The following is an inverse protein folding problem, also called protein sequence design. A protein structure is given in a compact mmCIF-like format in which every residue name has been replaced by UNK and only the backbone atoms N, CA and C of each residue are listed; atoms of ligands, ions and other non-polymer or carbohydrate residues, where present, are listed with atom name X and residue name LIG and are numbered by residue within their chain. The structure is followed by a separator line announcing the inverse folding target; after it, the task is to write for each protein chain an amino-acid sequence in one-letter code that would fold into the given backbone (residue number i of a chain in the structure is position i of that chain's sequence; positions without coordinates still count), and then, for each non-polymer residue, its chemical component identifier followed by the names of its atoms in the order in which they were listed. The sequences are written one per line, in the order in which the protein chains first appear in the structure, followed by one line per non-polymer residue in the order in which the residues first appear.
data_IF_369239045471
#
_entry.id   IF_369239045471
#
_cell.length_a   1.000
_cell.length_b   1.000
_cell.length_c   1.000
_cell.angle_alpha   90.00
_cell.angle_beta   90.00
_cell.angle_gamma   90.00
#
_symmetry.space_group_name_H-M   'P 1'
#
loop_
_entity.id
_entity.type
_entity.pdbx_description
1 polymer ?
#
# COMPACT_ATOMS: atom_id res chain seq x y z
N UNK A 1 -0.57 -14.87 -14.84
CA UNK A 1 0.26 -15.10 -13.46
C UNK A 1 1.50 -14.30 -14.01
N UNK A 2 2.75 -14.01 -13.33
CA UNK A 2 3.96 -13.34 -13.43
C UNK A 2 4.63 -13.92 -12.45
N UNK A 3 5.85 -14.48 -12.37
CA UNK A 3 6.86 -14.79 -11.09
C UNK A 3 7.89 -13.83 -11.06
N UNK A 4 8.53 -13.54 -9.76
CA UNK A 4 9.69 -12.53 -10.07
C UNK A 4 10.44 -13.15 -8.54
N UNK A 5 11.42 -13.30 -9.42
CA UNK A 5 12.81 -14.39 -8.39
C UNK A 5 13.60 -13.39 -7.21
N UNK A 6 12.87 -12.08 -7.72
CA UNK A 6 13.66 -10.94 -6.80
C UNK A 6 14.46 -9.79 -7.23
N UNK A 7 14.81 -9.85 -8.46
CA UNK A 7 15.43 -8.95 -9.31
C UNK A 7 14.13 -8.70 -10.51
N UNK A 8 13.57 -8.74 -10.94
CA UNK A 8 12.17 -9.07 -11.43
C UNK A 8 11.40 -7.58 -11.15
N UNK A 9 10.74 -7.01 -11.95
CA UNK A 9 9.42 -6.16 -11.57
C UNK A 9 8.66 -5.80 -12.94
N UNK A 10 7.66 -5.24 -12.56
CA UNK A 10 6.89 -4.55 -13.85
C UNK A 10 7.14 -2.85 -13.60
N UNK A 11 7.56 -2.14 -14.74
CA UNK A 11 7.47 -0.84 -14.41
C UNK A 11 6.89 -0.04 -15.34
N UNK A 12 5.42 0.86 -14.64
CA UNK A 12 4.74 1.26 -15.93
C UNK A 12 4.97 3.16 -15.67
N UNK A 13 5.62 3.70 -16.69
CA UNK A 13 6.12 4.98 -16.81
C UNK A 13 4.95 6.01 -16.83
N UNK A 14 4.70 6.40 -15.78
CA UNK A 14 3.36 6.99 -15.93
C UNK A 14 3.75 9.00 -16.48
N UNK A 15 4.69 9.29 -16.73
CA UNK A 15 5.25 10.76 -17.42
C UNK A 15 4.63 11.58 -17.92
N UNK A 16 3.31 11.00 -18.69
CA UNK A 16 2.82 11.35 -19.96
C UNK A 16 1.71 11.18 -19.32
N UNK A 17 0.98 10.60 -18.28
CA UNK A 17 -0.21 9.98 -18.00
C UNK A 17 -0.79 10.56 -16.41
N UNK A 18 0.20 11.48 -15.78
CA UNK A 18 -0.45 11.27 -14.46
C UNK A 18 -1.36 10.28 -13.52
N UNK A 19 -1.54 10.20 -12.24
CA UNK A 19 -2.45 9.89 -12.07
C UNK A 19 -3.09 11.01 -10.95
N UNK A 20 -4.04 11.56 -11.37
CA UNK A 20 -5.15 12.36 -10.90
C UNK A 20 -6.10 12.26 -10.47
N UNK A 21 -6.54 11.03 -10.12
CA UNK A 21 -7.81 10.81 -9.72
C UNK A 21 -8.14 11.28 -8.19
N UNK A 22 -9.34 11.19 -7.31
CA UNK A 22 -9.22 11.41 -6.08
C UNK A 22 -9.53 10.17 -5.71
N UNK A 23 -9.93 9.07 -6.27
CA UNK A 23 -10.38 7.69 -5.49
C UNK A 23 -9.94 6.62 -6.89
N UNK A 24 -8.87 5.87 -5.78
CA UNK A 24 -8.57 4.64 -6.66
C UNK A 24 -8.43 3.06 -6.00
N UNK A 25 -8.99 2.12 -6.51
CA UNK A 25 -8.71 0.89 -6.50
C UNK A 25 -7.05 -0.36 -6.83
N UNK A 26 -6.28 -0.99 -5.95
CA UNK A 26 -5.13 -1.63 -6.24
C UNK A 26 -5.95 -2.62 -6.08
N UNK A 27 -6.18 -4.02 -6.84
CA UNK A 27 -6.52 -4.79 -6.54
C UNK A 27 -5.78 -6.10 -7.31
N UNK A 28 -5.01 -6.87 -6.59
CA UNK A 28 -4.13 -7.97 -6.71
C UNK A 28 -4.46 -9.64 -5.85
N UNK A 29 -3.65 -10.39 -6.53
CA UNK A 29 -3.55 -11.60 -5.84
C UNK A 29 -1.76 -11.53 -5.94
N UNK A 30 -1.35 -12.38 -4.80
CA UNK A 30 0.10 -12.80 -4.73
C UNK A 30 0.02 -14.03 -3.97
N UNK A 31 1.41 -14.80 -3.96
CA UNK A 31 1.83 -15.69 -3.58
C UNK A 31 4.00 -15.99 -3.20
N UNK A 32 3.99 -15.81 -1.54
CA UNK A 32 5.35 -15.71 -1.88
C UNK A 32 6.12 -16.49 -0.51
N UNK A 33 7.22 -16.66 -0.28
CA UNK A 33 7.74 -17.41 0.54
C UNK A 33 8.68 -16.59 1.57
N UNK A 34 8.93 -15.14 0.76
CA UNK A 34 9.83 -14.35 0.96
C UNK A 34 8.91 -13.13 2.26
N UNK A 35 9.86 -12.96 3.41
CA UNK A 35 8.75 -12.41 4.59
C UNK A 35 9.36 -10.68 4.54
N UNK A 36 10.23 -10.61 3.61
CA UNK A 36 10.58 -9.21 2.96
C UNK A 36 10.21 -9.04 1.17
N UNK A 37 9.09 -8.09 1.39
CA UNK A 37 9.10 -8.23 -0.12
C UNK A 37 8.62 -6.65 -0.43
N UNK A 38 8.82 -6.13 -1.82
CA UNK A 38 7.75 -4.76 -2.25
C UNK A 38 6.76 -5.89 -3.36
N UNK A 39 5.43 -5.72 -2.93
CA UNK A 39 4.43 -5.84 -3.70
C UNK A 39 4.08 -5.07 -4.87
N UNK A 40 3.88 -3.69 -4.39
CA UNK A 40 3.45 -2.35 -4.96
C UNK A 40 3.64 -1.14 -4.49
N UNK A 41 3.98 -0.11 -5.66
CA UNK A 41 4.63 1.07 -5.15
C UNK A 41 4.14 1.77 -6.40
N UNK A 42 4.12 2.99 -6.08
CA UNK A 42 3.24 3.98 -6.97
C UNK A 42 3.83 5.21 -6.39
N UNK A 43 4.12 6.36 -6.97
CA UNK A 43 4.53 7.58 -6.90
C UNK A 43 5.46 8.23 -6.93
N UNK A 44 6.09 8.97 -6.50
CA UNK A 44 7.72 9.58 -6.30
C UNK A 44 8.08 10.20 -4.91
N UNK A 45 8.75 11.12 -4.49
CA UNK A 45 10.02 11.19 -3.41
C UNK A 45 8.90 11.70 -2.50
N UNK A 46 8.07 12.90 -2.84
CA UNK A 46 7.07 13.67 -1.85
C UNK A 46 5.63 12.98 -1.96
N UNK A 47 4.72 12.21 -2.77
CA UNK A 47 4.06 12.05 -3.02
C UNK A 47 4.16 10.27 -2.77
N UNK A 48 3.63 9.31 -2.68
CA UNK A 48 3.87 8.25 -2.97
C UNK A 48 2.57 6.88 -2.27
N UNK A 49 2.69 5.67 -2.21
CA UNK A 49 1.82 4.74 -2.03
C UNK A 49 2.52 3.47 -2.04
N UNK A 50 3.04 2.44 -0.92
CA UNK A 50 3.53 1.45 -1.32
C UNK A 50 2.92 0.48 -0.38
N UNK A 51 3.14 -1.00 -0.82
CA UNK A 51 2.36 -2.19 -0.03
C UNK A 51 3.59 -3.23 -0.37
N UNK A 52 4.46 -3.55 0.71
CA UNK A 52 5.64 -4.41 1.07
C UNK A 52 5.38 -5.63 2.25
N UNK A 53 5.50 -6.82 2.14
CA UNK A 53 5.70 -7.62 3.40
C UNK A 53 7.49 -7.26 4.32
N UNK A 54 6.84 -6.96 5.61
CA UNK A 54 7.95 -6.93 6.77
C UNK A 54 8.06 -8.02 7.60
N UNK A 55 8.96 -8.90 7.79
CA UNK A 55 8.49 -9.85 8.88
C UNK A 55 7.29 -10.84 8.49
N UNK A 56 7.09 -10.84 7.02
CA UNK A 56 5.80 -11.80 6.72
C UNK A 56 4.08 -11.05 6.89
N UNK A 57 4.27 -9.93 7.53
CA UNK A 57 3.20 -8.90 7.85
C UNK A 57 3.17 -7.73 6.35
N UNK A 58 1.22 -7.81 6.41
CA UNK A 58 1.62 -6.53 4.93
C UNK A 58 1.59 -5.28 5.77
N UNK A 59 2.03 -4.43 5.46
CA UNK A 59 2.72 -2.94 5.56
C UNK A 59 1.77 -2.30 4.54
N UNK A 60 1.66 -1.42 4.46
CA UNK A 60 0.54 -0.58 3.94
C UNK A 60 1.30 1.16 4.82
N UNK A 61 2.39 1.82 3.55
CA UNK A 61 2.49 3.06 3.67
C UNK A 61 2.21 3.79 2.89
N UNK A 62 1.99 5.20 2.83
CA UNK A 62 1.44 6.15 2.20
C UNK A 62 2.00 7.49 2.35
N UNK A 63 2.58 8.71 1.43
CA UNK A 63 3.10 9.69 2.18
C UNK A 63 1.95 10.86 1.07
N UNK A 64 1.25 11.52 1.29
CA UNK A 64 -0.21 12.70 0.62
C UNK A 64 1.07 13.70 0.81
N UNK A 65 0.74 14.48 -0.46
CA UNK A 65 1.50 16.15 -0.58
C UNK A 65 0.44 16.94 0.60
N UNK A 66 0.88 17.78 1.57
CA UNK A 66 0.17 18.86 2.45
C UNK A 66 0.20 19.76 1.48
N UNK A 67 -1.51 20.19 1.87
CA UNK A 67 -1.79 21.41 1.23
C UNK A 67 -1.48 22.56 1.40
N UNK A 68 -0.98 22.55 2.65
CA UNK A 68 -1.03 24.29 2.93
C UNK A 68 0.62 23.64 3.98
N UNK A 69 2.20 24.46 3.52
CA UNK A 69 3.39 24.20 4.16
C UNK A 69 4.42 25.29 2.88
N UNK A 70 3.69 26.94 3.08
CA UNK A 70 4.79 27.72 2.52
C UNK A 70 6.00 28.16 3.72
N UNK A 71 6.28 26.83 4.72
CA UNK A 71 7.22 26.50 5.64
C UNK A 71 8.06 25.56 5.89
N UNK A 72 9.06 25.84 5.78
CA UNK A 72 10.30 24.73 5.82
C UNK A 72 10.37 23.24 6.43
N UNK A 73 10.38 22.31 5.25
CA UNK A 73 10.40 20.86 5.72
C UNK A 73 10.63 20.35 6.68
N UNK A 74 8.69 20.70 7.52
CA UNK A 74 9.09 19.59 9.15
C UNK A 74 9.86 18.12 8.05
N UNK A 75 11.12 17.32 9.23
CA UNK A 75 11.68 16.38 9.30
C UNK A 75 10.77 15.44 9.43
N UNK A 76 9.88 14.80 8.38
CA UNK A 76 9.37 13.78 7.32
C UNK A 76 7.99 13.58 8.90
N UNK A 77 7.39 14.34 8.19
CA UNK A 77 5.58 13.77 8.36
C UNK A 77 5.99 12.19 8.23
N UNK A 78 6.20 11.77 9.07
CA UNK A 78 6.05 10.00 8.58
C UNK A 78 4.29 9.64 9.22
N UNK A 79 3.24 9.78 8.33
CA UNK A 79 2.54 8.47 8.50
C UNK A 79 3.07 7.36 9.26
N UNK A 80 4.05 7.03 9.73
CA UNK A 80 4.20 5.84 10.59
C UNK A 80 3.04 5.74 11.20
N UNK A 81 1.68 4.87 10.08
CA UNK A 81 1.21 3.56 10.33
C UNK A 81 2.12 2.51 10.03
N UNK A 82 3.37 2.19 11.57
CA UNK A 82 3.55 0.90 11.70
C UNK A 82 2.33 0.07 12.00
N UNK A 83 1.75 0.14 10.77
CA UNK A 83 0.29 -0.81 10.90
C UNK A 83 1.03 -2.07 10.80
N UNK A 84 0.84 -2.93 11.71
CA UNK A 84 1.20 -4.22 11.89
C UNK A 84 -0.50 -4.51 12.35
N UNK A 85 -1.10 -5.37 10.81
CA UNK A 85 -2.48 -5.88 10.72
C UNK A 85 -2.26 -7.02 11.71
N UNK A 86 -3.48 -7.27 12.90
CA UNK A 86 -4.61 -8.00 13.14
C UNK A 86 -6.11 -8.01 12.38
N UNK A 87 -5.89 -8.56 11.50
CA UNK A 87 -7.63 -8.81 10.51
C UNK A 87 -8.64 -8.11 10.67
N UNK A 88 -8.34 -6.60 11.02
CA UNK A 88 -9.82 -5.54 11.38
C UNK A 88 -9.76 -4.90 10.15
N UNK A 89 -10.60 -4.52 9.44
CA UNK A 89 -10.53 -2.49 8.76
C UNK A 89 -10.83 -1.63 9.72
N UNK A 90 -9.50 -1.17 9.00
CA UNK A 90 -9.44 0.07 10.02
C UNK A 90 -9.09 1.40 8.76
N UNK A 91 -10.11 2.06 9.30
CA UNK A 91 -10.27 3.67 8.32
C UNK A 91 -9.63 4.65 9.03
N UNK A 92 -8.48 5.13 8.70
CA UNK A 92 -7.52 6.28 9.27
C UNK A 92 -8.69 7.18 8.59
N UNK A 93 -8.84 8.63 9.06
CA UNK A 93 -9.37 9.74 8.48
C UNK A 93 -8.11 11.18 8.45
N UNK A 94 -7.17 10.71 7.19
CA UNK A 94 -6.43 11.95 7.22
C UNK A 94 -7.20 13.15 6.64
N UNK A 95 -7.98 13.54 7.60
CA UNK A 95 -8.81 14.58 7.39
C UNK A 95 -10.16 14.79 6.16
N UNK A 96 -9.29 14.09 5.27
CA UNK A 96 -10.03 13.81 3.87
C UNK A 96 -9.54 12.84 3.09
N UNK A 97 -9.35 12.21 3.55
CA UNK A 97 -8.79 10.50 2.33
C UNK A 97 -9.07 9.45 3.70
N UNK A 98 -9.72 8.78 3.12
CA UNK A 98 -9.91 7.21 3.51
C UNK A 98 -9.20 6.15 2.66
N UNK A 99 -8.59 5.28 3.69
CA UNK A 99 -8.32 3.78 3.01
C UNK A 99 -8.70 2.87 3.59
N UNK A 100 -9.51 2.02 2.61
CA UNK A 100 -9.42 0.84 2.87
C UNK A 100 -8.81 -0.52 2.73
N UNK A 101 -8.20 -0.99 3.62
CA UNK A 101 -7.63 -2.66 3.23
C UNK A 101 -8.53 -3.54 3.45
N UNK A 102 -8.56 -5.07 2.40
CA UNK A 102 -8.94 -6.12 2.59
C UNK A 102 -8.40 -6.86 2.07
N UNK A 103 -7.71 -7.84 2.92
CA UNK A 103 -7.08 -9.12 2.62
C UNK A 103 -8.46 -10.45 3.17
N UNK A 104 -7.74 -11.02 1.52
CA UNK A 104 -8.52 -12.70 1.80
C UNK A 104 -7.20 -13.34 1.55
N UNK A 105 -6.79 -14.07 3.42
CA UNK A 105 -6.33 -15.13 3.38
C UNK A 105 -6.15 -16.69 2.53
N UNK A 106 -4.93 -16.83 2.12
CA UNK A 106 -5.25 -18.11 0.83
C UNK A 106 -5.75 -19.76 1.85
N UNK A 107 -5.19 -19.39 3.92
CA UNK A 107 -5.66 -20.40 4.51
C UNK A 107 -6.78 -19.94 5.35
N UNK A 108 -7.50 -20.55 6.21
CA UNK A 108 -8.04 -20.65 7.69
C UNK A 108 -7.63 -19.82 8.30
N UNK A 109 -6.13 -20.04 8.45
CA UNK A 109 -5.80 -20.12 9.89
C UNK A 109 -4.41 -18.81 9.44
N UNK A 110 -3.35 -18.53 8.74
CA UNK A 110 -1.96 -18.00 8.62
C UNK A 110 -2.08 -16.60 8.77
N UNK A 111 -1.56 -16.26 10.31
CA UNK A 111 -1.72 -14.71 10.12
C UNK A 111 -0.44 -13.80 9.51
N UNK A 112 0.48 -14.77 8.66
CA UNK A 112 1.25 -14.60 8.00
C UNK A 112 1.51 -14.78 6.14
N UNK A 113 1.98 -13.86 5.60
CA UNK A 113 1.39 -13.65 4.26
C UNK A 113 2.51 -14.34 3.57
N UNK A 114 3.87 -15.28 4.25
CA UNK A 114 4.86 -15.59 3.37
C UNK A 114 4.66 -17.02 3.96
N UNK A 115 3.85 -17.46 3.71
CA UNK A 115 3.45 -18.92 4.13
C UNK A 115 2.69 -19.60 2.51
N UNK A 116 3.41 -19.17 1.64
CA UNK A 116 3.15 -19.73 0.35
C UNK A 116 1.91 -20.15 -0.10
N UNK A 117 0.70 -19.81 0.20
CA UNK A 117 -0.78 -19.60 0.21
C UNK A 117 -0.65 -18.05 -1.09
N UNK A 118 -1.83 -18.82 -1.81
CA UNK A 118 -2.77 -17.30 -2.91
C UNK A 118 -3.56 -16.21 -1.74
N UNK A 119 -3.15 -14.98 -1.94
CA UNK A 119 -3.25 -14.15 -1.19
C UNK A 119 -4.34 -13.06 -1.82
N UNK A 120 -5.43 -12.79 -1.52
CA UNK A 120 -6.36 -12.00 -2.39
C UNK A 120 -6.28 -10.03 -1.62
N UNK A 121 -5.69 -8.99 -1.93
CA UNK A 121 -5.25 -7.70 -1.63
C UNK A 121 -6.00 -7.18 -2.09
N UNK A 122 -7.02 -6.04 -1.74
CA UNK A 122 -7.12 -4.92 -2.42
C UNK A 122 -7.31 -3.71 -1.41
N UNK A 123 -6.97 -2.57 -1.87
CA UNK A 123 -6.70 -1.09 -1.47
C UNK A 123 -7.63 -0.17 -2.46
N UNK A 124 -8.73 0.62 -1.50
CA UNK A 124 -9.41 1.35 -1.58
C UNK A 124 -8.97 3.03 -1.00
N UNK A 125 -8.42 3.66 -1.74
CA UNK A 125 -8.46 5.27 -1.69
C UNK A 125 -9.95 6.37 -1.82
N UNK A 126 -10.39 6.50 -1.21
CA UNK A 126 -11.49 7.64 -1.44
C UNK A 126 -11.17 8.96 -0.48
N UNK A 127 -12.24 9.60 -1.18
CA UNK A 127 -11.70 11.58 -0.43
C UNK A 127 -13.24 11.65 -0.42
N UNK A 128 -13.10 11.68 0.85
CA UNK A 128 -14.80 12.09 1.75
C UNK A 128 -15.37 13.17 1.49
N UNK A 129 -14.79 14.42 0.37
CA UNK A 129 -15.45 15.88 0.15
C UNK A 129 -15.99 15.58 -0.32
N UNK A 130 -17.35 14.68 -0.74
CA UNK A 130 -18.97 14.63 -1.39
C UNK A 130 -19.97 14.57 -0.66
#
# INVERSE_FOLDING_TARGET
VACFPGNAYIINRLVNRPITSLEEEIHFWFQTEQSETNLFHAGSTNQWLSVYLNDGMLTVSMQLLDAESDSVPAPHSLLHPDIIYPWTSMVKPARVIQLQLRLTPGGQESQRLDDNQWHELSLIRSNNQV
#
